data_IF_096037334226
#
_entry.id   IF_096037334226
#
_cell.length_a   1.000
_cell.length_b   1.000
_cell.length_c   1.000
_cell.angle_alpha   90.00
_cell.angle_beta   90.00
_cell.angle_gamma   90.00
#
_symmetry.space_group_name_H-M   'P 1'
#
loop_
_entity.id
_entity.type
_entity.pdbx_description
1 polymer ?
#
# COMPACT_ATOMS: atom_id res chain seq x y z
N UNK A 1 3.64 29.37 67.81
CA UNK A 1 4.52 28.15 67.31
C UNK A 1 3.86 27.50 66.31
N UNK A 2 2.43 26.93 66.77
CA UNK A 2 1.77 26.02 66.06
C UNK A 2 0.71 26.55 65.20
N UNK A 3 0.01 27.87 65.25
CA UNK A 3 -0.74 28.12 64.25
C UNK A 3 0.15 28.63 62.57
N UNK A 4 1.43 29.44 63.04
CA UNK A 4 2.41 29.07 61.74
C UNK A 4 2.91 27.68 61.18
N UNK A 5 2.52 26.47 61.77
CA UNK A 5 2.91 25.58 61.35
C UNK A 5 1.35 25.05 60.40
N UNK A 6 0.38 25.30 61.17
CA UNK A 6 -0.88 25.02 60.22
C UNK A 6 -1.12 25.60 58.87
N UNK A 7 -0.92 26.81 59.08
CA UNK A 7 -1.07 28.22 57.80
C UNK A 7 0.23 27.29 56.46
N UNK A 8 1.79 27.22 57.08
CA UNK A 8 2.57 26.34 56.35
C UNK A 8 1.89 25.60 54.99
N UNK A 9 1.32 24.26 56.16
CA UNK A 9 1.00 22.88 55.52
C UNK A 9 -0.07 22.92 54.79
N UNK A 10 -1.06 23.65 55.15
CA UNK A 10 -2.61 24.13 54.33
C UNK A 10 -1.84 25.12 52.95
N UNK A 11 -0.28 25.64 53.08
CA UNK A 11 -0.34 26.58 51.76
C UNK A 11 0.79 25.43 50.80
N UNK A 12 1.36 24.55 51.14
CA UNK A 12 2.01 23.14 50.51
C UNK A 12 1.43 22.76 49.97
N UNK A 13 -0.09 21.96 50.62
CA UNK A 13 -0.77 21.47 50.28
C UNK A 13 -1.77 21.82 48.97
N UNK A 14 -1.68 23.44 48.67
CA UNK A 14 -2.51 24.02 47.65
C UNK A 14 -1.17 23.81 46.47
N UNK A 15 0.10 24.13 46.67
CA UNK A 15 0.96 24.00 45.43
C UNK A 15 0.89 22.75 44.89
N UNK A 16 0.25 21.58 45.79
CA UNK A 16 0.56 20.06 44.82
C UNK A 16 -0.11 20.09 43.78
N UNK A 17 -1.84 20.84 44.38
CA UNK A 17 -2.89 20.59 43.41
C UNK A 17 -2.74 21.41 41.80
N UNK A 18 -1.57 21.87 41.24
CA UNK A 18 -1.12 22.61 40.27
C UNK A 18 -0.06 21.83 39.22
N UNK A 19 0.09 20.65 39.37
CA UNK A 19 0.77 19.91 38.50
C UNK A 19 -0.43 19.30 37.49
N UNK A 20 -0.95 20.07 36.52
CA UNK A 20 -1.49 20.42 35.32
C UNK A 20 -0.79 19.21 34.74
N UNK A 21 -1.99 17.92 34.40
CA UNK A 21 -1.91 16.79 33.69
C UNK A 21 -0.95 17.42 32.55
N UNK A 22 0.23 17.61 32.20
CA UNK A 22 0.20 17.79 30.33
C UNK A 22 0.01 16.42 29.94
N UNK A 23 -1.00 16.58 29.57
CA UNK A 23 -1.78 15.71 28.66
C UNK A 23 -1.31 16.03 26.97
N UNK A 24 -0.54 15.60 26.69
CA UNK A 24 -0.50 15.96 25.25
C UNK A 24 -2.04 15.81 24.41
N UNK A 25 -2.70 16.76 23.88
CA UNK A 25 -4.05 16.63 23.12
C UNK A 25 -3.86 15.08 22.65
N UNK A 26 -4.45 14.07 22.37
CA UNK A 26 -4.81 13.01 21.54
C UNK A 26 -5.13 13.33 20.41
N UNK A 27 -4.54 13.55 19.37
CA UNK A 27 -4.83 14.07 18.09
C UNK A 27 -5.75 13.23 17.65
N UNK A 28 -6.94 13.25 17.34
CA UNK A 28 -7.95 12.29 16.59
C UNK A 28 -6.83 11.66 15.20
N UNK A 29 -7.98 10.15 14.86
CA UNK A 29 -7.33 9.98 13.68
C UNK A 29 -7.74 10.05 12.74
N UNK A 30 -6.55 10.11 11.64
CA UNK A 30 -7.26 10.57 10.21
C UNK A 30 -8.25 9.29 10.03
N UNK A 31 -9.04 10.13 9.26
CA UNK A 31 -10.56 9.57 8.45
C UNK A 31 -10.69 9.21 7.57
N UNK A 32 -11.90 7.94 6.36
CA UNK A 32 -11.62 7.90 5.27
C UNK A 32 -10.74 6.39 5.04
N UNK A 33 -11.54 5.98 3.66
CA UNK A 33 -11.25 4.60 3.15
C UNK A 33 -9.43 4.68 2.60
N UNK A 34 -9.40 3.77 2.79
CA UNK A 34 -7.84 3.71 1.79
C UNK A 34 -7.67 4.25 0.33
N UNK A 35 -6.97 4.49 -0.43
CA UNK A 35 -7.20 5.06 -1.48
C UNK A 35 -8.45 5.91 -1.55
N UNK A 36 -8.68 6.62 -0.82
CA UNK A 36 -9.58 8.00 -0.55
C UNK A 36 -8.56 9.03 -0.90
N UNK A 37 -8.84 10.70 -1.58
CA UNK A 37 -8.22 11.54 -1.64
C UNK A 37 -8.85 12.63 -1.70
N UNK A 38 -9.31 13.65 -0.49
CA UNK A 38 -9.95 15.29 -0.86
C UNK A 38 -8.58 15.94 -1.83
N UNK A 39 -9.44 16.81 -2.42
CA UNK A 39 -8.40 17.45 -2.96
C UNK A 39 -9.19 19.14 -3.31
N UNK A 40 -8.09 19.94 -3.01
CA UNK A 40 -9.01 21.33 -2.78
C UNK A 40 -7.52 22.27 -3.65
N UNK A 41 -8.49 23.10 -4.81
CA UNK A 41 -8.11 24.39 -5.44
C UNK A 41 -9.25 24.85 -5.73
N UNK A 42 -8.78 25.64 -6.65
CA UNK A 42 -9.55 27.13 -6.71
C UNK A 42 -10.45 26.86 -7.53
N UNK A 43 -11.99 26.46 -7.96
CA UNK A 43 -13.07 25.83 -8.83
C UNK A 43 -12.97 25.87 -10.48
N UNK A 44 -12.31 27.22 -10.57
CA UNK A 44 -11.93 27.54 -12.20
C UNK A 44 -10.76 26.51 -12.23
N UNK A 45 -9.85 26.45 -11.85
CA UNK A 45 -8.52 25.88 -11.88
C UNK A 45 -9.02 24.05 -11.80
N UNK A 46 -9.68 23.77 -10.83
CA UNK A 46 -10.67 22.34 -11.07
C UNK A 46 -11.25 21.83 -12.38
N UNK A 47 -11.82 22.72 -12.96
CA UNK A 47 -12.30 22.87 -13.96
C UNK A 47 -12.14 22.52 -15.38
N UNK A 48 -10.52 23.34 -15.27
CA UNK A 48 -9.60 23.60 -16.87
C UNK A 48 -8.54 22.31 -16.66
N UNK A 49 -8.43 22.15 -18.00
CA UNK A 49 -6.92 21.87 -18.45
C UNK A 49 -6.46 21.39 -17.56
N UNK A 50 -5.64 21.71 -16.26
CA UNK A 50 -4.69 21.65 -15.34
C UNK A 50 -5.45 20.72 -14.55
N UNK A 51 -6.72 20.57 -13.82
CA UNK A 51 -7.34 20.73 -13.36
C UNK A 51 -8.07 19.09 -13.42
N UNK A 52 -7.99 18.55 -15.07
CA UNK A 52 -7.73 17.31 -15.73
C UNK A 52 -6.48 17.05 -15.69
N UNK A 53 -5.83 17.11 -15.79
CA UNK A 53 -4.33 16.42 -15.51
C UNK A 53 -3.85 15.92 -14.40
N UNK A 54 -4.32 16.57 -13.30
CA UNK A 54 -4.48 16.59 -11.91
C UNK A 54 -4.84 14.90 -11.47
N UNK A 55 -6.47 15.55 -12.12
CA UNK A 55 -7.63 14.39 -12.40
C UNK A 55 -7.28 12.49 -12.70
N UNK A 56 -6.29 13.37 -14.55
CA UNK A 56 -5.80 11.67 -14.15
C UNK A 56 -4.91 11.52 -14.21
N UNK A 57 -3.91 11.99 -13.55
CA UNK A 57 -2.91 11.28 -12.73
C UNK A 57 -3.61 10.80 -11.40
N UNK A 58 -4.59 11.27 -10.40
CA UNK A 58 -5.27 10.24 -9.66
C UNK A 58 -5.92 9.26 -10.01
N UNK A 59 -6.32 9.33 -11.33
CA UNK A 59 -7.33 7.98 -11.65
C UNK A 59 -6.56 7.16 -12.12
N UNK A 60 -5.52 7.31 -12.30
CA UNK A 60 -4.05 6.37 -13.36
C UNK A 60 -5.17 5.03 -13.12
N UNK A 61 -5.32 3.79 -13.91
CA UNK A 61 -5.41 2.75 -13.84
C UNK A 61 -4.28 1.72 -13.52
N UNK A 62 -4.84 0.75 -12.39
CA UNK A 62 -4.18 -0.21 -11.78
C UNK A 62 -3.66 -0.95 -12.86
N UNK A 63 -2.52 -1.70 -13.13
CA UNK A 63 -1.83 -2.62 -13.59
C UNK A 63 -2.73 -3.85 -12.86
N UNK A 64 -2.74 -4.37 -14.03
CA UNK A 64 -3.05 -6.08 -13.48
C UNK A 64 -4.93 -6.11 -13.48
N UNK A 65 -5.73 -5.70 -13.37
CA UNK A 65 -7.16 -5.30 -12.96
C UNK A 65 -7.90 -6.21 -14.41
N UNK A 66 -9.08 -6.79 -14.20
CA UNK A 66 -9.61 -7.19 -15.14
C UNK A 66 -10.46 -6.22 -15.94
N UNK A 67 -10.79 -5.03 -15.30
CA UNK A 67 -11.75 -3.93 -15.50
C UNK A 67 -10.45 -2.75 -15.27
N UNK A 68 -10.85 -1.02 -16.04
CA UNK A 68 -9.98 -0.22 -15.33
C UNK A 68 -10.86 0.14 -14.01
N UNK A 69 -9.45 0.40 -13.20
CA UNK A 69 -10.13 1.04 -11.83
C UNK A 69 -9.06 2.12 -11.70
N UNK A 70 -9.58 3.03 -11.02
CA UNK A 70 -8.85 4.54 -10.50
C UNK A 70 -8.40 4.28 -9.34
N UNK A 71 -6.89 4.45 -9.58
CA UNK A 71 -6.22 4.60 -8.24
C UNK A 71 -6.36 5.16 -7.02
N UNK A 72 -7.31 6.64 -7.10
CA UNK A 72 -7.72 6.94 -5.80
C UNK A 72 -9.24 7.35 -6.47
N UNK A 73 -9.99 7.36 -5.28
CA UNK A 73 -11.42 7.91 -5.50
C UNK A 73 -10.97 9.71 -4.82
N UNK A 74 -11.93 10.46 -5.64
CA UNK A 74 -11.43 11.57 -5.78
C UNK A 74 -12.91 12.02 -4.88
N UNK A 75 -12.19 13.09 -3.98
CA UNK A 75 -13.31 14.40 -3.48
C UNK A 75 -12.90 15.58 -3.83
N UNK A 76 -13.64 16.18 -4.27
CA UNK A 76 -13.13 17.96 -4.46
C UNK A 76 -14.01 18.71 -3.64
N UNK A 77 -13.35 19.57 -3.53
CA UNK A 77 -13.57 20.61 -2.74
C UNK A 77 -12.75 21.95 -2.68
N UNK A 78 -13.63 23.56 -2.99
CA UNK A 78 -13.11 24.41 -3.01
C UNK A 78 -12.40 24.98 -1.81
N UNK A 79 -12.02 25.91 -1.83
CA UNK A 79 -11.28 26.49 -1.01
C UNK A 79 -12.10 26.63 0.58
N UNK A 80 -13.20 27.76 -0.19
CA UNK A 80 -14.10 27.92 0.64
C UNK A 80 -14.73 27.03 1.59
N UNK A 81 -15.10 25.48 1.36
CA UNK A 81 -15.77 24.46 1.26
C UNK A 81 -14.45 23.68 2.21
N UNK A 82 -13.56 23.66 2.04
CA UNK A 82 -12.64 22.90 2.59
C UNK A 82 -12.05 23.20 3.99
N UNK A 83 -13.21 22.66 5.02
CA UNK A 83 -13.39 22.99 6.68
C UNK A 83 -13.99 21.44 7.25
N UNK A 84 -13.84 21.76 8.23
CA UNK A 84 -14.49 20.58 9.53
C UNK A 84 -13.74 19.27 8.77
N UNK A 85 -15.07 18.18 8.74
CA UNK A 85 -14.49 16.68 8.50
C UNK A 85 -13.33 16.28 7.08
N UNK A 86 -13.48 17.18 6.07
CA UNK A 86 -12.50 17.04 5.20
C UNK A 86 -11.33 17.36 5.70
N UNK A 87 -10.91 18.13 6.62
CA UNK A 87 -9.32 18.28 6.86
C UNK A 87 -8.91 16.66 7.73
N UNK A 88 -9.84 16.41 8.17
CA UNK A 88 -9.20 15.11 8.96
C UNK A 88 -9.58 13.48 7.82
N UNK A 89 -9.94 13.74 6.50
CA UNK A 89 -9.29 12.58 5.52
C UNK A 89 -7.92 12.22 5.40
N UNK A 90 -7.61 11.03 5.44
CA UNK A 90 -6.12 10.87 5.48
C UNK A 90 -4.95 11.07 4.59
N UNK A 91 -5.61 11.28 3.12
CA UNK A 91 -4.78 11.76 2.20
C UNK A 91 -5.75 13.27 1.80
N UNK A 92 -4.75 14.06 1.79
CA UNK A 92 -4.73 15.68 1.09
C UNK A 92 -4.05 16.19 0.32
N UNK A 93 -4.49 16.39 -1.34
CA UNK A 93 -3.85 17.04 -2.15
C UNK A 93 -4.36 18.80 -1.87
N UNK A 94 -3.61 19.40 -1.68
CA UNK A 94 -3.63 21.60 -1.54
C UNK A 94 -2.73 21.59 -3.02
N UNK A 95 -3.68 22.68 -4.00
CA UNK A 95 -3.02 23.60 -4.99
C UNK A 95 -3.21 24.48 -4.75
N UNK A 96 -2.37 25.15 -4.95
CA UNK A 96 -2.36 26.74 -4.68
C UNK A 96 -1.67 27.80 -5.85
N UNK A 97 -2.31 28.62 -6.08
CA UNK A 97 -2.23 29.24 -7.52
C UNK A 97 -1.41 30.86 -6.85
N UNK A 98 -0.61 31.57 -7.08
CA UNK A 98 -0.46 32.65 -6.85
C UNK A 98 1.11 33.46 -7.14
N UNK A 99 0.68 33.80 -8.13
CA UNK A 99 2.27 34.52 -8.95
C UNK A 99 3.15 35.92 -7.73
N UNK A 100 2.18 36.26 -7.37
CA UNK A 100 2.63 37.13 -6.30
C UNK A 100 3.49 36.71 -5.27
N UNK A 101 3.47 35.19 -4.98
CA UNK A 101 3.93 34.88 -4.11
C UNK A 101 5.04 33.38 -4.71
N UNK A 102 4.80 32.83 -5.77
CA UNK A 102 5.60 31.70 -6.22
C UNK A 102 5.87 32.16 -7.49
N UNK A 103 7.33 31.74 -7.94
CA UNK A 103 8.45 32.21 -8.79
C UNK A 103 7.88 30.32 -10.03
N UNK A 104 8.22 29.52 -9.07
CA UNK A 104 7.99 28.38 -9.97
C UNK A 104 7.13 27.02 -9.48
N UNK A 105 6.62 26.12 -9.67
CA UNK A 105 5.99 24.41 -9.07
C UNK A 105 6.85 24.24 -8.01
N UNK A 106 6.61 23.95 -6.62
CA UNK A 106 6.81 23.52 -5.53
C UNK A 106 5.89 23.01 -5.12
N UNK A 107 6.32 21.21 -4.47
CA UNK A 107 5.45 20.37 -3.25
C UNK A 107 6.35 20.08 -1.78
N UNK A 108 5.38 20.30 -1.22
CA UNK A 108 6.13 20.11 0.54
C UNK A 108 4.83 19.04 0.59
N UNK A 109 5.34 18.25 1.69
CA UNK A 109 4.21 16.90 1.94
C UNK A 109 4.07 17.43 3.79
N UNK A 110 3.27 17.38 4.52
CA UNK A 110 3.54 17.07 6.31
C UNK A 110 2.74 16.00 6.74
N UNK A 111 3.02 15.13 6.93
CA UNK A 111 2.22 14.39 8.16
C UNK A 111 1.89 14.44 9.51
N UNK A 112 0.26 14.66 9.41
CA UNK A 112 -0.31 14.64 10.85
C UNK A 112 -0.36 16.06 10.97
N UNK A 113 -0.63 16.86 10.23
CA UNK A 113 -1.43 18.11 10.08
C UNK A 113 -2.19 18.28 10.92
N UNK A 114 -3.74 17.93 11.25
CA UNK A 114 -4.83 17.93 11.30
C UNK A 114 -4.85 16.36 12.34
N UNK A 115 -4.97 15.58 11.86
CA UNK A 115 -5.35 14.44 12.09
C UNK A 115 -3.66 13.02 12.58
N UNK A 116 -3.99 12.18 13.47
CA UNK A 116 -2.65 11.03 12.95
C UNK A 116 -3.25 10.31 12.23
N UNK A 117 -1.68 10.20 11.48
CA UNK A 117 -2.07 9.07 10.50
C UNK A 117 -2.22 9.52 8.94
N UNK A 118 -2.32 11.48 8.70
CA UNK A 118 -2.60 11.95 7.87
C UNK A 118 -1.57 12.18 7.16
N UNK A 119 -1.55 12.00 5.51
CA UNK A 119 -0.66 13.07 5.03
C UNK A 119 -0.92 14.10 3.87
N UNK A 120 -0.63 15.23 4.35
CA UNK A 120 -1.31 16.11 3.37
C UNK A 120 0.10 16.93 2.47
N UNK A 121 0.01 17.02 0.85
CA UNK A 121 0.80 17.69 0.26
C UNK A 121 0.22 18.36 -0.22
N UNK A 122 0.67 19.70 -0.29
CA UNK A 122 0.97 21.00 -0.77
C UNK A 122 1.61 21.22 -1.99
N UNK A 123 1.13 21.24 -3.38
CA UNK A 123 1.87 22.51 -4.36
C UNK A 123 1.39 23.58 -4.80
N UNK A 124 2.56 24.44 -4.57
CA UNK A 124 2.40 25.27 -5.01
C UNK A 124 3.23 25.95 -6.33
N UNK A 125 2.30 26.83 -7.20
CA UNK A 125 2.35 27.60 -8.42
C UNK A 125 2.44 28.67 -8.82
N UNK A 126 2.94 29.52 -9.55
CA UNK A 126 2.86 30.78 -10.05
C UNK A 126 1.65 30.82 -10.78
N UNK A 127 1.37 30.33 -11.88
CA UNK A 127 0.30 30.41 -12.67
C UNK A 127 -0.01 29.01 -12.71
N UNK A 128 -1.38 28.60 -13.96
CA UNK A 128 -1.69 27.15 -13.95
C UNK A 128 -1.45 26.44 -15.12
N UNK A 129 -0.55 26.95 -15.94
CA UNK A 129 0.10 26.80 -17.03
C UNK A 129 1.26 26.20 -16.49
N UNK A 130 2.01 26.67 -15.64
CA UNK A 130 3.61 26.02 -14.85
C UNK A 130 2.76 24.45 -14.40
N UNK A 131 1.96 24.65 -13.51
CA UNK A 131 1.17 23.39 -13.34
C UNK A 131 0.95 22.56 -14.20
N UNK A 132 0.37 22.66 -15.48
CA UNK A 132 -0.04 22.00 -16.55
C UNK A 132 1.53 21.32 -17.35
N UNK A 133 2.45 22.47 -17.34
CA UNK A 133 3.72 21.59 -17.89
C UNK A 133 4.43 20.56 -16.72
N UNK A 134 3.91 20.85 -15.54
CA UNK A 134 4.59 19.90 -14.43
C UNK A 134 3.81 18.82 -14.58
N UNK A 135 2.90 19.04 -14.90
CA UNK A 135 2.07 17.66 -15.05
C UNK A 135 2.49 16.90 -16.51
N UNK A 136 2.39 17.18 -17.42
CA UNK A 136 2.91 16.67 -18.58
C UNK A 136 4.41 16.29 -18.63
N UNK A 137 4.85 16.73 -17.52
CA UNK A 137 6.55 16.16 -18.00
C UNK A 137 6.74 15.26 -17.52
N UNK A 138 8.01 14.43 -18.09
CA UNK A 138 8.08 13.09 -18.55
C UNK A 138 7.89 12.08 -17.34
N UNK A 139 7.52 12.55 -15.89
CA UNK A 139 7.45 12.01 -14.48
C UNK A 139 5.73 11.52 -15.03
N UNK A 140 5.32 10.50 -14.82
CA UNK A 140 3.55 10.34 -15.21
C UNK A 140 3.33 9.64 -13.80
N UNK A 141 1.92 10.03 -13.25
CA UNK A 141 1.44 9.76 -12.28
C UNK A 141 1.80 9.70 -10.90
N UNK A 142 2.50 10.35 -10.55
CA UNK A 142 3.49 11.17 -9.72
C UNK A 142 2.53 11.03 -8.21
N UNK A 143 0.91 12.17 -8.60
CA UNK A 143 0.08 11.82 -7.08
C UNK A 143 -0.33 10.18 -6.59
N UNK A 144 -0.65 9.80 -7.54
CA UNK A 144 -0.94 8.04 -7.44
C UNK A 144 0.45 7.64 -6.76
N UNK A 145 0.88 7.70 -7.36
CA UNK A 145 2.44 7.22 -6.95
C UNK A 145 2.83 7.52 -5.57
N UNK A 146 2.76 8.47 -5.24
CA UNK A 146 3.09 8.95 -3.85
C UNK A 146 2.19 8.34 -2.92
N UNK A 147 1.02 9.07 -2.79
CA UNK A 147 -0.26 8.57 -2.18
C UNK A 147 -0.34 7.00 -1.94
N UNK A 148 -0.20 5.88 -3.27
CA UNK A 148 -0.17 4.62 -3.29
C UNK A 148 1.72 3.99 -2.50
N UNK A 149 2.21 4.55 -2.42
CA UNK A 149 3.11 4.47 -1.62
C UNK A 149 3.50 4.29 0.18
N UNK A 150 2.12 5.80 0.65
CA UNK A 150 1.69 5.91 1.97
C UNK A 150 0.94 5.17 2.07
N UNK A 151 0.05 4.55 1.38
CA UNK A 151 -1.26 3.90 1.75
C UNK A 151 -0.53 1.82 1.99
N UNK A 152 0.26 2.04 0.85
CA UNK A 152 0.74 0.48 1.29
C UNK A 152 2.05 0.51 2.47
N UNK A 153 2.60 1.42 2.80
CA UNK A 153 3.06 1.58 3.77
C UNK A 153 2.30 1.68 5.35
N UNK A 154 1.07 2.37 5.41
CA UNK A 154 0.25 2.08 6.41
C UNK A 154 -0.49 0.89 6.64
N UNK A 155 -0.78 0.09 5.52
CA UNK A 155 -1.38 -0.93 5.58
C UNK A 155 -0.27 -2.46 6.09
N UNK A 156 1.29 -2.30 5.37
CA UNK A 156 2.21 -3.04 6.48
C UNK A 156 2.77 -2.77 7.27
N UNK A 157 2.38 -1.31 7.64
CA UNK A 157 3.00 -1.55 9.11
C UNK A 157 1.37 -1.65 10.08
N UNK A 158 0.16 -1.26 9.62
CA UNK A 158 -0.69 -2.51 10.59
C UNK A 158 -0.70 -4.16 10.51
N UNK A 159 -0.32 -4.54 9.54
CA UNK A 159 0.32 -6.21 9.80
C UNK A 159 1.22 -6.31 10.29
N UNK A 160 1.74 -5.11 10.81
CA UNK A 160 3.31 -5.38 11.03
C UNK A 160 2.51 -5.53 13.20
N UNK A 161 1.55 -5.49 13.55
CA UNK A 161 0.83 -5.17 14.58
C UNK A 161 -0.30 -6.44 14.82
N UNK A 162 -1.05 -6.79 13.41
CA UNK A 162 -2.46 -7.16 13.75
C UNK A 162 -2.20 -8.27 11.99
N UNK A 163 -1.87 -9.20 12.13
CA UNK A 163 -1.40 -10.22 11.58
C UNK A 163 -2.15 -12.26 11.79
N UNK A 164 -2.11 -12.98 10.47
CA UNK A 164 -2.89 -14.35 10.81
C UNK A 164 -1.66 -15.19 11.28
N UNK A 165 -2.30 -15.08 12.76
CA UNK A 165 -1.12 -16.30 13.31
C UNK A 165 -1.10 -17.59 12.98
N UNK A 166 -1.93 -18.41 12.55
CA UNK A 166 -2.18 -19.09 11.74
C UNK A 166 -1.22 -19.53 10.43
N UNK A 167 -1.10 -18.15 9.60
CA UNK A 167 -0.50 -18.31 8.44
C UNK A 167 0.86 -18.25 8.71
N UNK A 168 1.22 -17.24 10.12
CA UNK A 168 2.76 -16.83 10.18
C UNK A 168 3.58 -18.16 10.79
N UNK A 169 2.90 -19.14 11.36
CA UNK A 169 2.83 -20.25 12.45
C UNK A 169 3.35 -21.05 10.99
N UNK A 170 2.14 -21.54 10.37
CA UNK A 170 2.37 -22.40 9.06
C UNK A 170 4.12 -22.21 7.72
N UNK A 171 4.36 -20.78 7.54
CA UNK A 171 4.67 -19.97 6.55
C UNK A 171 6.49 -20.29 7.40
N UNK A 172 6.41 -20.18 8.47
CA UNK A 172 8.00 -20.04 9.54
C UNK A 172 8.16 -21.50 9.70
N UNK A 173 7.57 -22.52 10.14
CA UNK A 173 7.84 -24.14 10.06
C UNK A 173 8.07 -24.63 8.98
N UNK A 174 7.43 -24.14 7.97
CA UNK A 174 7.60 -24.96 6.49
C UNK A 174 8.35 -24.13 5.46
N UNK A 175 8.54 -23.11 5.77
CA UNK A 175 9.78 -22.47 4.81
C UNK A 175 10.81 -21.37 5.04
N UNK A 176 11.08 -21.37 6.46
CA UNK A 176 11.65 -20.58 7.34
C UNK A 176 11.74 -19.20 7.19
N UNK A 177 10.19 -18.89 6.72
CA UNK A 177 10.18 -17.15 6.23
C UNK A 177 9.13 -16.74 7.51
N UNK A 178 8.71 -15.21 7.60
CA UNK A 178 8.06 -14.66 7.72
C UNK A 178 7.29 -13.95 6.82
N UNK A 179 5.60 -13.98 6.92
CA UNK A 179 4.72 -13.58 5.70
C UNK A 179 3.57 -13.24 6.75
N UNK A 180 3.29 -11.67 7.06
CA UNK A 180 2.41 -11.14 7.83
C UNK A 180 1.05 -10.79 7.13
N UNK A 181 0.29 -11.81 7.45
CA UNK A 181 -1.03 -11.76 6.31
C UNK A 181 -2.20 -11.07 6.88
N UNK A 182 -3.19 -10.29 6.54
CA UNK A 182 -4.37 -10.28 7.18
C UNK A 182 -4.99 -11.25 7.81
N UNK A 183 -5.51 -10.70 9.00
CA UNK A 183 -6.35 -11.50 10.04
C UNK A 183 -7.60 -12.58 9.87
N UNK A 184 -8.22 -11.77 8.48
CA UNK A 184 -9.12 -13.06 8.15
C UNK A 184 -8.99 -14.54 7.07
N UNK A 185 -7.29 -14.06 6.79
CA UNK A 185 -6.74 -14.98 6.23
C UNK A 185 -6.55 -16.55 7.36
N UNK A 186 -7.48 -17.12 7.51
CA UNK A 186 -7.35 -18.20 8.20
C UNK A 186 -7.74 -20.13 7.89
N UNK A 187 -8.30 -19.81 6.79
CA UNK A 187 -8.35 -21.10 5.83
C UNK A 187 -6.50 -21.31 5.45
N UNK A 188 -6.28 -22.61 5.44
CA UNK A 188 -5.30 -23.17 4.80
C UNK A 188 -5.14 -24.41 4.31
N UNK A 189 -4.41 -24.71 3.17
CA UNK A 189 -3.91 -25.70 3.30
C UNK A 189 -2.37 -26.23 2.37
N UNK A 190 -1.70 -26.60 2.96
CA UNK A 190 -0.17 -27.15 3.21
C UNK A 190 0.21 -28.54 1.96
N UNK A 191 1.25 -28.20 1.23
CA UNK A 191 1.83 -29.19 0.77
C UNK A 191 3.42 -29.26 1.04
N UNK A 192 3.99 -30.50 0.33
CA UNK A 192 5.62 -30.19 0.36
C UNK A 192 6.60 -28.70 0.30
N UNK A 193 6.18 -28.38 -0.80
CA UNK A 193 6.28 -27.38 -1.26
C UNK A 193 5.86 -25.95 -2.09
N UNK A 194 4.84 -26.20 -1.17
CA UNK A 194 3.53 -25.43 -1.17
C UNK A 194 2.42 -24.67 -0.46
N UNK A 195 2.32 -23.91 -0.27
CA UNK A 195 1.18 -23.90 1.10
C UNK A 195 0.33 -22.36 0.16
N UNK A 196 -1.35 -22.43 0.72
CA UNK A 196 -1.76 -21.84 0.40
C UNK A 196 -2.63 -21.68 1.45
N UNK A 197 -3.22 -20.00 1.50
CA UNK A 197 -3.70 -19.65 2.67
C UNK A 197 -5.66 -18.70 1.60
N UNK A 198 -6.40 -18.52 2.61
CA UNK A 198 -7.35 -18.09 2.02
C UNK A 198 -8.40 -17.42 3.20
N UNK A 199 -9.11 -16.04 2.88
CA UNK A 199 -10.19 -15.86 3.56
C UNK A 199 -11.99 -16.47 2.96
N UNK A 200 -11.64 -17.40 2.44
CA UNK A 200 -12.66 -17.98 2.24
C UNK A 200 -13.82 -17.34 2.20
N UNK A 201 -13.67 -16.28 1.57
CA UNK A 201 -15.26 -15.49 1.67
C UNK A 201 -15.90 -15.26 0.21
N UNK A 202 -17.49 -15.46 0.29
CA UNK A 202 -18.49 -15.61 -0.77
C UNK A 202 -18.14 -14.28 -1.58
N UNK A 203 -17.94 -13.26 -0.79
CA UNK A 203 -17.69 -12.22 -2.07
C UNK A 203 -16.22 -11.69 -1.83
N UNK A 204 -15.19 -11.05 -2.59
CA UNK A 204 -14.31 -10.67 -2.04
C UNK A 204 -13.24 -11.51 -1.86
N UNK A 205 -13.39 -13.23 -2.20
CA UNK A 205 -11.91 -13.76 -1.75
C UNK A 205 -10.69 -13.73 -2.04
N UNK A 206 -9.60 -13.36 -1.35
CA UNK A 206 -8.73 -12.88 -0.91
C UNK A 206 -7.88 -14.31 -0.43
N UNK A 207 -6.60 -15.03 -1.42
CA UNK A 207 -6.18 -15.55 -0.96
C UNK A 207 -4.62 -15.35 -1.33
N UNK A 208 -3.22 -16.40 -0.73
CA UNK A 208 -2.07 -16.29 -0.04
C UNK A 208 -1.79 -17.73 -0.76
N UNK A 209 -0.45 -17.29 -1.22
CA UNK A 209 0.47 -18.74 -1.86
C UNK A 209 1.38 -18.29 -1.40
N UNK A 210 2.76 -19.52 -1.18
CA UNK A 210 4.02 -19.42 -1.12
C UNK A 210 4.53 -20.91 -1.89
N UNK A 211 5.33 -20.58 -2.28
CA UNK A 211 6.44 -22.12 -2.77
C UNK A 211 7.86 -21.31 -3.14
N UNK A 212 8.49 -22.13 -3.29
CA UNK A 212 9.78 -22.09 -3.33
C UNK A 212 10.36 -23.26 -4.01
N UNK A 213 11.37 -22.95 -5.41
CA UNK A 213 12.28 -23.84 -6.08
C UNK A 213 13.73 -23.41 -6.04
N UNK A 214 14.94 -24.03 -6.34
CA UNK A 214 16.13 -24.02 -6.50
C UNK A 214 16.63 -22.82 -7.35
N UNK A 215 17.64 -22.24 -7.00
CA UNK A 215 17.87 -21.17 -7.37
C UNK A 215 19.25 -21.71 -8.48
N UNK A 216 18.70 -21.88 -9.96
CA UNK A 216 20.26 -22.75 -10.09
C UNK A 216 20.35 -21.99 -11.43
N UNK A 217 19.65 -20.58 -12.33
CA UNK A 217 20.23 -19.72 -13.18
C UNK A 217 20.15 -18.53 -13.04
N UNK A 218 20.77 -18.01 -13.42
CA UNK A 218 20.95 -16.53 -13.50
C UNK A 218 19.54 -16.08 -14.06
N UNK A 219 19.35 -16.04 -15.07
CA UNK A 219 18.15 -15.84 -15.41
C UNK A 219 16.83 -16.44 -15.33
N UNK A 220 16.60 -16.85 -14.34
CA UNK A 220 15.10 -16.84 -13.02
C UNK A 220 14.65 -15.86 -12.64
N UNK A 221 15.21 -14.61 -12.92
CA UNK A 221 14.19 -13.58 -12.77
C UNK A 221 14.07 -12.75 -13.91
N UNK A 222 13.53 -13.33 -14.48
CA UNK A 222 13.01 -12.60 -15.89
C UNK A 222 11.66 -13.14 -15.77
N UNK A 223 10.89 -12.60 -16.81
CA UNK A 223 9.31 -12.17 -16.89
C UNK A 223 8.78 -13.46 -17.17
N UNK A 224 9.52 -14.42 -18.12
CA UNK A 224 9.48 -15.57 -18.78
C UNK A 224 9.63 -16.70 -18.25
N UNK A 225 10.63 -17.01 -17.18
CA UNK A 225 10.56 -17.82 -16.29
C UNK A 225 9.71 -17.88 -15.23
N UNK A 226 9.81 -16.63 -14.80
CA UNK A 226 8.68 -16.73 -13.68
C UNK A 226 7.22 -16.96 -13.82
N UNK A 227 6.74 -16.60 -15.18
CA UNK A 227 5.46 -16.77 -15.73
C UNK A 227 5.28 -18.29 -15.84
N UNK A 228 6.39 -19.16 -16.42
CA UNK A 228 6.12 -20.13 -16.80
C UNK A 228 6.12 -21.13 -15.54
N UNK A 229 7.27 -20.86 -14.59
CA UNK A 229 7.49 -21.60 -13.24
C UNK A 229 6.26 -21.56 -12.56
N UNK A 230 5.54 -20.12 -12.42
CA UNK A 230 4.08 -20.07 -12.22
C UNK A 230 3.24 -20.81 -12.43
N UNK A 231 3.18 -20.70 -13.84
CA UNK A 231 1.79 -22.06 -13.96
C UNK A 231 2.00 -23.04 -13.68
N UNK A 232 3.16 -23.73 -13.94
CA UNK A 232 3.57 -24.82 -13.58
C UNK A 232 3.69 -25.36 -12.25
N UNK A 233 3.79 -24.60 -11.26
CA UNK A 233 3.25 -24.82 -10.09
C UNK A 233 2.01 -24.57 -9.41
N UNK A 234 1.35 -24.00 -9.98
CA UNK A 234 -0.70 -23.99 -9.93
C UNK A 234 -0.89 -24.97 -10.71
N UNK A 235 -0.88 -25.34 -12.07
CA UNK A 235 -1.20 -26.52 -12.41
C UNK A 235 -1.25 -27.55 -11.96
N UNK A 236 -0.31 -27.79 -10.94
CA UNK A 236 0.08 -28.80 -10.39
C UNK A 236 -0.71 -28.48 -8.92
N UNK A 237 -0.28 -27.85 -8.46
CA UNK A 237 -1.58 -27.65 -6.68
C UNK A 237 -2.82 -26.63 -6.69
N UNK A 238 -2.90 -26.28 -8.12
CA UNK A 238 -4.74 -25.16 -8.13
C UNK A 238 -5.35 -25.95 -9.20
N UNK A 239 -5.51 -27.17 -8.77
CA UNK A 239 -6.84 -27.89 -9.51
C UNK A 239 -8.53 -27.01 -9.81
N UNK A 240 -8.85 -26.89 -10.75
CA UNK A 240 -10.35 -26.26 -10.01
C UNK A 240 -11.41 -27.18 -10.10
N UNK A 241 -13.00 -26.90 -10.09
CA UNK A 241 -13.90 -27.63 -9.97
C UNK A 241 -13.92 -28.94 -11.24
N UNK A 242 -13.61 -28.87 -12.17
CA UNK A 242 -14.22 -30.07 -13.40
C UNK A 242 -12.79 -30.88 -13.82
N UNK A 243 -12.92 -31.80 -14.58
CA UNK A 243 -11.40 -32.69 -14.78
C UNK A 243 -10.77 -31.62 -15.29
N UNK A 244 -9.12 -31.84 -15.34
CA UNK A 244 -8.46 -30.95 -15.75
C UNK A 244 -8.38 -29.62 -15.84
N UNK A 245 -9.21 -29.18 -14.86
CA UNK A 245 -9.08 -27.79 -15.06
C UNK A 245 -8.27 -27.27 -13.88
N UNK A 246 -7.48 -26.10 -13.91
CA UNK A 246 -6.68 -25.81 -13.27
C UNK A 246 -6.15 -24.09 -13.63
N UNK A 247 -5.45 -23.70 -12.45
CA UNK A 247 -5.46 -21.67 -12.70
C UNK A 247 -3.76 -21.93 -13.29
N UNK A 248 -3.92 -20.57 -13.60
CA UNK A 248 -2.42 -20.49 -14.87
C UNK A 248 -2.86 -19.16 -15.35
N UNK A 249 -1.66 -18.33 -15.57
CA UNK A 249 -1.44 -17.19 -16.06
C UNK A 249 -2.75 -16.41 -17.33
N UNK A 250 -3.45 -15.75 -17.09
CA UNK A 250 -4.33 -15.32 -18.73
C UNK A 250 -3.27 -14.33 -19.04
N UNK A 251 -2.61 -14.71 -20.40
CA UNK A 251 -1.80 -13.93 -21.41
C UNK A 251 -2.14 -13.21 -22.33
N UNK A 252 -3.23 -13.17 -22.32
CA UNK A 252 -4.19 -12.56 -23.42
C UNK A 252 -4.05 -11.01 -23.10
N UNK A 253 -3.33 -10.36 -21.53
CA UNK A 253 -4.15 -9.15 -20.96
C UNK A 253 -2.38 -9.11 -20.67
N UNK A 254 -2.01 -7.78 -20.48
CA UNK A 254 -0.29 -7.58 -20.42
C UNK A 254 -0.28 -7.62 -18.86
N UNK A 255 1.10 -8.32 -19.10
CA UNK A 255 1.47 -8.54 -17.39
C UNK A 255 2.31 -7.72 -17.54
N UNK A 256 2.88 -7.21 -16.14
CA UNK A 256 3.85 -5.65 -15.66
C UNK A 256 4.72 -6.73 -14.50
N UNK A 257 5.97 -7.04 -15.12
CA UNK A 257 6.84 -7.24 -14.29
C UNK A 257 8.14 -5.74 -13.98
N UNK A 258 8.51 -6.12 -12.96
CA UNK A 258 9.00 -4.57 -12.17
C UNK A 258 9.90 -5.04 -11.43
N UNK A 259 11.27 -4.98 -11.65
CA UNK A 259 12.06 -4.82 -10.18
C UNK A 259 12.29 -4.12 -9.68
N UNK A 260 12.13 -4.29 -8.04
CA UNK A 260 12.56 -3.57 -7.13
C UNK A 260 13.21 -3.51 -6.09
N UNK A 261 13.89 -2.90 -4.85
CA UNK A 261 14.61 -3.28 -3.73
C UNK A 261 13.51 -3.47 -2.31
N UNK A 262 13.71 -4.73 -2.10
CA UNK A 262 13.35 -4.48 -0.85
C UNK A 262 13.95 -5.40 0.24
N UNK A 263 14.06 -4.52 1.12
CA UNK A 263 15.03 -4.62 2.41
C UNK A 263 16.83 -4.68 1.65
N UNK A 264 17.44 -3.71 0.97
CA UNK A 264 17.96 -3.65 -0.19
C UNK A 264 18.63 -5.10 -1.15
N UNK A 265 17.51 -5.51 -1.07
CA UNK A 265 17.55 -7.08 -2.00
C UNK A 265 16.64 -6.94 -3.13
N UNK A 266 17.37 -7.62 -4.05
CA UNK A 266 16.12 -7.75 -5.59
C UNK A 266 14.95 -8.47 -4.73
N UNK A 267 13.75 -7.98 -5.63
CA UNK A 267 12.72 -8.91 -6.35
C UNK A 267 11.76 -8.23 -7.37
N UNK A 268 11.59 -9.20 -8.21
CA UNK A 268 11.04 -9.48 -9.55
C UNK A 268 9.77 -9.59 -8.66
N UNK A 269 8.60 -8.45 -8.79
CA UNK A 269 7.06 -8.25 -8.93
C UNK A 269 6.55 -8.21 -9.81
N UNK A 270 6.07 -9.21 -10.46
CA UNK A 270 4.47 -9.68 -11.43
C UNK A 270 3.20 -8.95 -10.82
N UNK A 271 3.09 -8.71 -11.66
CA UNK A 271 1.38 -8.22 -11.62
C UNK A 271 0.27 -8.49 -13.31
N UNK A 272 -0.65 -8.87 -12.73
CA UNK A 272 -1.45 -9.72 -13.82
C UNK A 272 -2.63 -10.82 -13.51
N UNK A 273 -3.10 -11.01 -14.78
CA UNK A 273 -4.46 -11.47 -14.30
C UNK A 273 -4.06 -13.19 -14.22
N UNK A 274 -5.15 -14.04 -13.33
CA UNK A 274 -5.23 -15.41 -13.24
C UNK A 274 -6.55 -16.21 -14.08
N UNK A 275 -6.54 -16.81 -14.83
CA UNK A 275 -7.55 -17.59 -14.71
C UNK A 275 -7.69 -19.24 -14.36
N UNK A 276 -9.07 -19.60 -14.68
CA UNK A 276 -9.10 -21.28 -14.86
C UNK A 276 -9.36 -21.78 -15.67
N UNK A 277 -8.56 -22.57 -16.34
CA UNK A 277 -8.21 -23.30 -17.01
C UNK A 277 -9.52 -24.60 -17.08
N UNK A 278 -10.14 -24.10 -18.27
CA UNK A 278 -11.53 -25.13 -18.06
C UNK A 278 -12.44 -24.53 -17.34
N UNK A 279 -12.73 -23.56 -16.74
CA UNK A 279 -13.88 -22.89 -15.99
C UNK A 279 -13.67 -21.26 -16.75
N UNK A 280 -15.03 -20.22 -16.01
CA UNK A 280 -15.19 -18.70 -15.98
C UNK A 280 -14.24 -17.81 -15.17
N UNK A 281 -13.43 -18.68 -14.02
CA UNK A 281 -13.07 -18.32 -13.19
C UNK A 281 -11.72 -17.11 -13.49
N UNK A 282 -11.61 -16.12 -12.75
CA UNK A 282 -10.53 -15.47 -13.20
C UNK A 282 -10.73 -13.96 -12.19
N UNK A 283 -9.39 -13.33 -12.20
CA UNK A 283 -9.02 -11.98 -11.31
C UNK A 283 -7.58 -11.92 -11.51
N UNK A 284 -7.34 -10.38 -10.70
CA UNK A 284 -6.16 -9.86 -10.48
C UNK A 284 -5.32 -11.27 -9.91
N UNK A 285 -3.47 -10.79 -9.99
CA UNK A 285 -3.00 -11.19 -8.90
C UNK A 285 -1.43 -10.30 -8.83
N UNK A 286 -0.57 -10.31 -7.58
CA UNK A 286 0.44 -10.19 -7.60
C UNK A 286 1.07 -10.78 -7.18
N UNK A 287 2.70 -11.03 -7.51
CA UNK A 287 3.52 -12.30 -7.00
C UNK A 287 4.86 -11.32 -6.92
N UNK A 288 5.55 -11.75 -5.71
CA UNK A 288 7.05 -11.43 -5.20
C UNK A 288 8.19 -12.61 -5.01
N UNK A 289 9.10 -12.51 -6.00
CA UNK A 289 10.12 -13.60 -6.07
C UNK A 289 11.43 -12.62 -5.65
N UNK A 290 11.82 -13.65 -4.61
CA UNK A 290 13.12 -13.33 -4.09
C UNK A 290 14.19 -14.27 -3.65
N UNK A 291 15.13 -14.00 -3.52
CA UNK A 291 16.29 -15.01 -3.42
C UNK A 291 16.54 -15.32 -2.04
N UNK A 292 16.77 -16.17 -1.56
CA UNK A 292 16.78 -16.45 -0.03
C UNK A 292 18.26 -17.66 -0.53
N UNK A 293 19.30 -16.83 -0.62
CA UNK A 293 20.98 -17.01 -0.46
C UNK A 293 21.01 -18.08 0.87
N UNK A 294 20.77 -17.75 1.42
CA UNK A 294 20.86 -18.93 3.10
C UNK A 294 20.66 -20.53 2.34
N UNK A 295 19.49 -20.36 1.88
CA UNK A 295 19.08 -21.73 1.17
C UNK A 295 19.05 -22.09 0.03
N UNK A 296 19.85 -21.06 -0.52
CA UNK A 296 19.92 -21.35 -2.21
C UNK A 296 18.88 -21.69 -2.82
N UNK A 297 17.90 -20.94 -2.96
CA UNK A 297 16.16 -21.13 -3.94
C UNK A 297 15.47 -19.62 -3.80
N UNK A 298 15.29 -19.64 -4.84
CA UNK A 298 13.68 -18.85 -4.71
C UNK A 298 12.42 -18.78 -3.77
N UNK A 299 12.00 -17.80 -3.15
CA UNK A 299 10.92 -17.96 -2.50
C UNK A 299 9.77 -16.88 -3.17
N UNK A 300 8.90 -17.79 -3.16
CA UNK A 300 7.80 -16.69 -4.51
C UNK A 300 6.40 -16.71 -3.51
N UNK A 301 5.85 -15.13 -3.09
CA UNK A 301 4.85 -14.91 -2.48
C UNK A 301 3.84 -14.38 -3.23
N UNK A 302 2.59 -14.68 -3.27
CA UNK A 302 1.63 -14.38 -4.35
C UNK A 302 0.38 -14.20 -3.43
N UNK A 303 -0.06 -12.82 -4.05
CA UNK A 303 -1.79 -13.07 -3.63
C UNK A 303 -2.80 -12.99 -5.14
N UNK A 304 -3.88 -13.49 -4.71
CA UNK A 304 -4.72 -13.19 -6.02
C UNK A 304 -6.33 -12.95 -5.34
N UNK A 305 -6.88 -12.50 -6.19
CA UNK A 305 -8.23 -12.14 -5.95
C UNK A 305 -9.30 -12.86 -6.84
N UNK A 306 -10.60 -12.85 -6.37
CA UNK A 306 -11.56 -13.58 -6.32
C UNK A 306 -12.91 -12.14 -6.07
N UNK A 307 -13.21 -11.72 -7.59
CA UNK A 307 -14.32 -10.70 -7.01
C UNK A 307 -15.13 -10.47 -8.43
N UNK A 308 -15.89 -11.31 -8.85
CA UNK A 308 -16.60 -10.99 -10.04
C UNK A 308 -17.46 -9.95 -10.22
N UNK A 309 -18.15 -9.51 -9.12
CA UNK A 309 -19.48 -8.42 -9.08
C UNK A 309 -18.82 -6.86 -8.41
N UNK A 310 -17.34 -6.86 -7.93
CA UNK A 310 -16.92 -6.09 -6.66
C UNK A 310 -15.70 -5.35 -7.44
N UNK A 311 -15.63 -4.20 -7.10
CA UNK A 311 -14.03 -3.64 -7.37
C UNK A 311 -13.14 -4.00 -6.64
N UNK A 312 -12.14 -4.27 -7.47
CA UNK A 312 -10.43 -5.22 -6.88
C UNK A 312 -9.92 -4.11 -6.11
N UNK A 313 -9.77 -3.50 -6.84
CA UNK A 313 -8.61 -2.47 -6.12
C UNK A 313 -8.20 -2.70 -4.39
N UNK A 314 -9.07 -2.52 -3.60
CA UNK A 314 -9.11 -2.50 -2.44
C UNK A 314 -8.59 -3.30 -2.19
N UNK A 315 -8.55 -4.43 -2.55
CA UNK A 315 -8.63 -6.57 -2.06
C UNK A 315 -6.92 -6.46 -2.45
N UNK A 316 -6.63 -6.22 -4.08
CA UNK A 316 -5.40 -6.26 -4.09
C UNK A 316 -3.97 -6.08 -3.49
N UNK A 317 -4.64 -4.09 -3.71
CA UNK A 317 -3.54 -3.62 -2.61
C UNK A 317 -3.19 -3.52 -1.55
N UNK A 318 -4.72 -4.42 -0.60
CA UNK A 318 -4.24 -5.07 0.43
C UNK A 318 -3.67 -6.23 0.81
N UNK A 319 -3.89 -7.12 -0.28
CA UNK A 319 -2.83 -8.35 -0.06
C UNK A 319 -1.50 -7.93 -0.81
N UNK A 320 -1.10 -7.32 -1.74
CA UNK A 320 -0.33 -6.76 -1.86
C UNK A 320 0.88 -5.60 -1.13
N UNK A 321 0.15 -5.43 0.24
CA UNK A 321 0.69 -5.01 0.94
C UNK A 321 1.46 -5.90 1.91
N UNK A 322 0.55 -6.86 1.73
CA UNK A 322 1.13 -8.06 3.14
C UNK A 322 2.26 -8.94 2.07
N UNK A 323 2.24 -8.77 1.12
CA UNK A 323 3.72 -9.40 0.35
C UNK A 323 4.88 -8.50 0.94
N UNK A 324 4.86 -7.20 1.19
CA UNK A 324 5.89 -6.66 1.31
C UNK A 324 6.71 -7.11 2.40
N UNK A 325 5.42 -7.91 3.73
CA UNK A 325 5.87 -7.90 4.86
C UNK A 325 7.02 -9.20 5.13
N UNK A 326 7.36 -9.69 3.99
CA UNK A 326 8.09 -11.15 3.77
C UNK A 326 9.72 -10.76 4.23
N UNK A 327 9.91 -11.87 5.08
CA UNK A 327 11.11 -11.91 5.73
C UNK A 327 11.91 -12.93 5.39
N UNK A 328 13.19 -13.35 4.79
CA UNK A 328 13.68 -14.36 4.60
C UNK A 328 14.65 -14.90 5.88
N UNK A 329 15.16 -15.74 5.80
CA UNK A 329 16.32 -15.72 6.44
C UNK A 329 17.03 -15.21 6.72
N UNK A 330 17.53 -14.47 7.92
CA UNK A 330 18.72 -13.08 7.75
C UNK A 330 17.87 -11.85 8.02
N UNK A 331 16.64 -12.10 7.98
CA UNK A 331 15.94 -10.36 7.67
C UNK A 331 14.71 -10.54 9.26
N UNK A 332 15.17 -11.48 10.21
CA UNK A 332 13.77 -11.68 10.85
C UNK A 332 13.73 -10.26 12.13
N UNK A 333 14.93 -10.18 12.14
CA UNK A 333 15.28 -8.89 13.75
C UNK A 333 14.68 -7.32 12.76
N UNK A 334 14.23 -6.83 11.38
CA UNK A 334 13.98 -5.86 10.13
C UNK A 334 12.80 -5.66 10.74
N UNK A 335 12.56 -4.38 10.63
CA UNK A 335 11.44 -3.96 10.92
C UNK A 335 10.10 -4.58 10.00
N UNK A 336 8.79 -4.87 10.05
CA UNK A 336 8.22 -5.05 8.56
C UNK A 336 7.74 -4.17 8.00
N UNK A 337 7.68 -3.15 8.34
CA UNK A 337 7.76 -1.73 7.36
C UNK A 337 9.24 -0.90 7.12
N UNK A 338 9.35 -1.05 5.80
CA UNK A 338 10.68 -0.10 5.54
C UNK A 338 10.40 0.98 6.45
N UNK A 339 11.25 1.95 6.62
CA UNK A 339 11.44 3.50 7.07
C UNK A 339 11.81 3.96 5.43
N UNK A 340 11.00 3.54 4.16
CA UNK A 340 11.01 4.90 3.57
C UNK A 340 11.20 6.11 3.84
N UNK A 341 11.73 6.89 4.55
CA UNK A 341 11.88 8.27 4.13
C UNK A 341 11.35 8.56 2.84
N UNK A 342 10.17 9.17 2.30
CA UNK A 342 10.53 9.76 0.65
C UNK A 342 11.64 10.96 0.59
N UNK A 343 12.68 10.75 -0.28
CA UNK A 343 13.68 11.34 -0.24
C UNK A 343 12.90 13.24 -0.36
N UNK A 344 13.51 13.55 0.58
CA UNK A 344 13.38 15.11 0.33
C UNK A 344 13.85 15.55 -1.39
N UNK A 345 13.89 15.52 -1.96
CA UNK A 345 13.83 16.45 -3.19
C UNK A 345 13.67 17.80 -3.07
N UNK A 346 14.28 18.48 -2.05
CA UNK A 346 14.59 19.76 -1.98
C UNK A 346 14.56 19.47 -3.66
N UNK A 347 13.68 20.41 -4.65
CA UNK A 347 14.06 20.91 -5.82
C UNK A 347 15.04 21.70 -5.86
N UNK A 348 16.42 21.85 -5.59
CA UNK A 348 17.46 22.86 -5.49
C UNK A 348 18.00 23.06 -6.85
N UNK A 349 17.84 24.07 -6.98
CA UNK A 349 18.23 25.02 -8.60
C UNK A 349 17.49 25.15 -9.62
#
# INVERSE_FOLDING_TARGET
MKIYALTICSLLLLLTTLGGCNSNPVRARATGFAYEIVVTMDRELWESETGEAIKADLESEIPGLPQPEAAFKITYASPANFSGILTYVRNILIVKVDNSMYTKVSLSYENNRWTQGQVVVTMNAPDKESILEYMQSNETNRFAQFFTKIEMRRATEQFGKNYSAVVMDNVRNRFDIMLNVPTDITYSRNDKDFFWASNNANTGRTDIIVYTFPYTDPNTFTEEYLITKRDSVLKKNLPGAFPDSHMATETRYNISYTPVTIRGKYCGVLRGQWKMVGDMMGGPFVSHARLDETNNRVVVVEGFVYAPETNKRNFIRRIEAALYTLRLPGEFDQPVAEKTTPSERTASN
#
